data_IF_904617807868
#
_entry.id   IF_904617807868
#
_cell.length_a   1.000
_cell.length_b   1.000
_cell.length_c   1.000
_cell.angle_alpha   90.00
_cell.angle_beta   90.00
_cell.angle_gamma   90.00
#
_symmetry.space_group_name_H-M   'P 1'
#
loop_
_entity.id
_entity.type
_entity.pdbx_description
1 polymer ?
#
# COMPACT_ATOMS: atom_id res chain seq x y z
N UNK A 1 -1.01 -3.56 -6.14
CA UNK A 1 0.59 -3.50 -6.73
C UNK A 1 0.70 -3.07 -7.94
N UNK A 2 1.65 -1.97 -8.00
CA UNK A 2 1.99 -1.23 -9.63
C UNK A 2 2.97 -2.77 -10.49
N UNK A 3 2.42 -2.79 -11.67
CA UNK A 3 3.20 -3.77 -12.82
C UNK A 3 3.71 -2.38 -13.39
N UNK A 4 5.05 -2.80 -14.54
CA UNK A 4 5.67 -2.48 -15.25
C UNK A 4 5.23 -2.93 -16.50
N UNK A 5 4.05 -2.81 -16.77
CA UNK A 5 3.45 -2.80 -18.31
C UNK A 5 4.06 -2.71 -19.43
N UNK A 6 5.49 -2.70 -19.77
CA UNK A 6 5.95 -2.69 -21.10
C UNK A 6 5.50 -3.38 -22.35
N UNK A 7 4.55 -3.35 -23.12
CA UNK A 7 4.89 -4.27 -24.50
C UNK A 7 5.70 -4.53 -25.21
N UNK A 8 6.56 -5.69 -24.84
CA UNK A 8 7.37 -6.31 -25.10
C UNK A 8 7.26 -6.41 -26.78
N UNK A 9 6.08 -6.77 -27.47
CA UNK A 9 6.31 -6.63 -29.03
C UNK A 9 6.34 -5.54 -29.61
N UNK A 10 6.41 -4.65 -28.78
CA UNK A 10 6.47 -3.09 -29.58
C UNK A 10 8.49 -2.89 -29.98
N UNK A 11 8.79 -2.99 -31.21
CA UNK A 11 10.24 -2.81 -31.28
C UNK A 11 10.64 -1.51 -30.76
N UNK A 12 12.03 -1.33 -29.99
CA UNK A 12 12.52 -0.33 -29.47
C UNK A 12 11.77 0.09 -28.33
N UNK A 13 10.71 -0.93 -27.83
CA UNK A 13 10.05 -0.41 -26.43
C UNK A 13 10.59 0.29 -25.36
N UNK A 14 11.92 -0.76 -25.15
CA UNK A 14 12.68 -0.45 -23.98
C UNK A 14 13.61 1.09 -23.96
N UNK A 15 13.77 1.22 -25.29
CA UNK A 15 14.45 2.73 -25.27
C UNK A 15 13.42 4.22 -24.98
N UNK A 16 12.13 3.99 -24.90
CA UNK A 16 11.47 4.75 -24.62
C UNK A 16 11.27 5.07 -22.81
N UNK A 17 11.40 6.58 -22.83
CA UNK A 17 11.32 7.09 -21.16
C UNK A 17 9.50 7.67 -21.28
N UNK A 18 8.88 6.50 -20.48
CA UNK A 18 7.73 7.20 -20.33
C UNK A 18 6.58 5.77 -18.84
N UNK A 19 5.73 6.69 -18.30
CA UNK A 19 5.25 5.56 -17.64
C UNK A 19 4.59 4.47 -18.37
N UNK A 20 4.87 3.36 -17.61
CA UNK A 20 4.64 2.07 -17.70
C UNK A 20 3.84 1.47 -16.77
N UNK A 21 3.44 2.26 -15.84
CA UNK A 21 2.84 1.84 -14.38
C UNK A 21 1.33 1.42 -14.92
N UNK A 22 1.10 0.07 -14.93
CA UNK A 22 -0.24 -0.76 -14.61
C UNK A 22 -0.46 -0.48 -12.92
N UNK A 23 -1.55 -0.66 -12.92
CA UNK A 23 -2.01 -1.61 -11.26
C UNK A 23 -2.90 -2.62 -11.41
N UNK A 24 -2.08 -3.34 -10.33
CA UNK A 24 -3.21 -4.66 -10.49
C UNK A 24 -3.49 -4.80 -9.04
N UNK A 25 -4.71 -5.31 -9.07
CA UNK A 25 -5.93 -5.56 -7.62
C UNK A 25 -5.42 -6.63 -6.93
N UNK A 26 -4.75 -6.59 -6.05
CA UNK A 26 -4.51 -8.21 -5.41
C UNK A 26 -5.15 -8.76 -4.91
N UNK A 27 -5.85 -9.52 -4.39
CA UNK A 27 -6.48 -10.38 -2.85
C UNK A 27 -5.63 -11.74 -2.43
N UNK A 28 -4.86 -11.68 -1.65
CA UNK A 28 -4.67 -13.03 -1.23
C UNK A 28 -5.59 -13.22 0.10
N UNK A 29 -6.37 -14.81 0.17
CA UNK A 29 -6.65 -14.93 1.45
C UNK A 29 -5.86 -16.20 2.09
N UNK A 30 -5.62 -15.45 3.29
CA UNK A 30 -4.64 -16.35 4.13
C UNK A 30 -5.01 -16.67 5.19
N UNK A 31 -6.59 -17.45 5.32
CA UNK A 31 -7.34 -18.02 6.54
C UNK A 31 -6.75 -19.03 6.40
N UNK A 32 -7.08 -20.09 5.82
CA UNK A 32 -6.69 -21.36 5.93
C UNK A 32 -5.60 -22.00 6.91
N UNK A 33 -5.78 -22.96 7.59
CA UNK A 33 -4.97 -23.59 8.58
C UNK A 33 -4.06 -24.56 7.26
N UNK A 34 -3.14 -23.95 6.63
CA UNK A 34 -1.59 -24.66 6.10
C UNK A 34 -0.36 -24.11 6.15
N UNK A 35 0.21 -24.75 5.54
CA UNK A 35 1.96 -24.80 5.71
C UNK A 35 2.28 -23.40 5.02
N UNK A 36 3.58 -23.06 5.82
CA UNK A 36 3.91 -21.54 5.14
C UNK A 36 4.57 -21.88 3.24
N UNK A 37 4.62 -22.99 3.03
CA UNK A 37 5.09 -23.87 1.72
C UNK A 37 3.39 -23.65 1.14
N UNK A 38 2.59 -24.50 0.85
CA UNK A 38 1.18 -24.20 0.30
C UNK A 38 0.62 -22.75 0.42
N UNK A 39 0.79 -21.83 1.53
CA UNK A 39 0.21 -20.50 1.24
C UNK A 39 1.18 -19.79 0.13
N UNK A 40 2.33 -20.03 0.37
CA UNK A 40 3.25 -19.50 -0.77
C UNK A 40 2.52 -19.87 -2.36
N UNK A 41 2.49 -21.24 -2.74
CA UNK A 41 2.23 -22.08 -3.87
C UNK A 41 0.52 -21.17 -4.21
N UNK A 42 -0.45 -21.20 -3.23
CA UNK A 42 -1.45 -20.61 -3.19
C UNK A 42 -1.47 -19.01 -3.68
N UNK A 43 -0.53 -18.28 -3.06
CA UNK A 43 -0.47 -17.27 -3.15
C UNK A 43 0.03 -16.72 -4.33
N UNK A 44 1.64 -17.73 -4.77
CA UNK A 44 2.23 -17.52 -6.42
C UNK A 44 0.92 -17.55 -7.66
N UNK A 45 0.12 -18.77 -7.14
CA UNK A 45 -0.52 -18.91 -8.12
C UNK A 45 -1.96 -17.79 -8.14
N UNK A 46 -2.47 -17.71 -7.51
CA UNK A 46 -3.19 -16.57 -7.72
C UNK A 46 -2.53 -15.03 -8.19
N UNK A 47 -1.71 -14.65 -8.16
CA UNK A 47 -0.74 -13.84 -8.70
C UNK A 47 -0.71 -13.58 -9.90
N UNK A 48 -0.02 -15.12 -10.18
CA UNK A 48 0.19 -15.57 -11.92
C UNK A 48 -1.32 -15.26 -12.43
N UNK A 49 -2.17 -15.90 -12.26
CA UNK A 49 -3.39 -15.77 -12.74
C UNK A 49 -4.10 -14.22 -12.67
N UNK A 50 -3.80 -13.27 -11.85
CA UNK A 50 -4.04 -12.26 -11.78
C UNK A 50 -3.06 -11.29 -12.72
N UNK A 51 -2.05 -11.36 -13.05
CA UNK A 51 -0.91 -11.02 -13.80
C UNK A 51 -1.27 -11.60 -15.67
N UNK A 52 -1.88 -12.76 -15.40
CA UNK A 52 -2.05 -13.59 -17.23
C UNK A 52 -3.52 -12.05 -17.37
N UNK A 53 -4.23 -11.72 -16.34
CA UNK A 53 -5.74 -11.04 -17.01
C UNK A 53 -5.80 -9.63 -16.62
N UNK A 54 -4.06 -8.80 -16.62
CA UNK A 54 -3.56 -7.71 -16.00
C UNK A 54 -3.98 -6.33 -17.09
N UNK A 55 -4.23 -6.82 -18.22
CA UNK A 55 -5.39 -6.26 -19.20
C UNK A 55 -6.18 -5.37 -18.67
N UNK A 56 -7.12 -6.02 -18.13
CA UNK A 56 -7.86 -4.91 -17.41
C UNK A 56 -7.37 -4.97 -16.03
N UNK A 57 -6.84 -3.16 -15.61
CA UNK A 57 -6.14 -2.83 -15.01
C UNK A 57 -7.05 -2.86 -13.21
N UNK A 58 -6.52 -2.88 -12.26
CA UNK A 58 -6.92 -2.74 -11.08
C UNK A 58 -7.93 -1.69 -10.58
N UNK A 59 -7.60 -0.37 -11.49
CA UNK A 59 -8.38 0.96 -11.46
C UNK A 59 -10.11 0.53 -12.42
N UNK A 60 -10.13 0.07 -13.31
CA UNK A 60 -11.02 -0.98 -14.13
C UNK A 60 -11.53 -1.60 -12.97
N UNK A 61 -11.16 -2.17 -12.48
CA UNK A 61 -11.45 -3.44 -11.17
C UNK A 61 -12.28 -2.53 -10.22
N UNK A 62 -11.66 -1.75 -9.84
CA UNK A 62 -12.11 -0.62 -8.73
C UNK A 62 -13.50 0.20 -9.18
N UNK A 63 -13.38 0.35 -10.32
CA UNK A 63 -14.71 1.53 -10.75
C UNK A 63 -15.99 0.60 -10.90
N UNK A 64 -15.51 -0.75 -11.42
CA UNK A 64 -16.86 -1.99 -11.94
C UNK A 64 -17.39 -2.19 -10.44
N UNK A 65 -16.16 -2.43 -9.14
CA UNK A 65 -16.82 -2.56 -7.92
C UNK A 65 -17.89 -1.74 -7.63
N UNK A 66 -17.72 -0.86 -7.42
CA UNK A 66 -17.81 0.77 -6.97
C UNK A 66 -19.42 1.05 -7.43
N UNK A 67 -19.56 0.85 -9.15
CA UNK A 67 -21.06 0.53 -9.63
C UNK A 67 -21.48 -0.48 -9.34
N UNK A 68 -21.31 -2.07 -8.81
CA UNK A 68 -22.46 -2.53 -8.53
C UNK A 68 -22.75 -2.82 -6.72
N UNK A 69 -21.67 -1.61 -6.01
CA UNK A 69 -21.89 -1.20 -4.58
C UNK A 69 -22.38 0.07 -4.86
N UNK A 70 -23.17 0.47 -5.35
CA UNK A 70 -23.89 2.38 -4.72
C UNK A 70 -23.38 2.91 -3.60
N UNK A 71 -23.10 3.57 -2.42
CA UNK A 71 -22.60 4.19 -1.98
C UNK A 71 -21.50 3.30 -0.81
N UNK A 72 -20.62 2.30 -1.27
CA UNK A 72 -19.44 1.37 -0.77
C UNK A 72 -18.56 2.50 -1.28
N UNK A 73 -17.77 2.80 -0.72
CA UNK A 73 -16.11 3.33 -1.15
C UNK A 73 -14.88 1.52 -1.33
N UNK A 74 -15.41 1.07 -2.43
CA UNK A 74 -14.28 0.71 -2.92
C UNK A 74 -12.57 1.18 -2.79
N UNK A 75 -11.55 0.57 -1.92
CA UNK A 75 -10.68 1.36 -1.58
C UNK A 75 -9.63 0.34 -1.68
N UNK A 76 -8.74 0.34 -2.11
CA UNK A 76 -7.48 -0.84 -2.41
C UNK A 76 -6.38 0.47 -1.44
N UNK A 77 -6.28 0.32 0.22
CA UNK A 77 -5.66 1.50 0.46
C UNK A 77 -4.01 1.09 0.90
N UNK A 78 -3.51 0.36 0.60
CA UNK A 78 -2.28 -0.74 0.43
C UNK A 78 -2.05 -0.93 -0.35
N UNK A 79 -0.76 -0.22 -0.92
CA UNK A 79 0.10 -0.52 -2.01
C UNK A 79 1.33 -1.53 -1.58
N UNK A 80 1.78 -2.25 -2.61
CA UNK A 80 2.62 -3.62 -2.52
C UNK A 80 3.93 -3.35 -3.42
N UNK A 81 4.70 -2.97 -3.70
CA UNK A 81 6.13 -2.79 -4.77
C UNK A 81 7.33 -3.35 -4.21
N UNK A 82 7.63 -4.32 -5.05
CA UNK A 82 8.65 -5.33 -4.92
C UNK A 82 9.37 -5.25 -6.15
N UNK A 83 10.61 -4.70 -5.84
CA UNK A 83 11.54 -4.90 -7.06
C UNK A 83 13.29 -5.02 -6.75
N UNK A 84 12.90 -6.77 -5.99
CA UNK A 84 13.65 -7.73 -5.93
C UNK A 84 14.77 -8.24 -7.03
N UNK A 85 15.63 -8.23 -6.62
CA UNK A 85 17.06 -8.50 -8.23
C UNK A 85 16.98 -7.41 -9.51
N UNK A 86 16.48 -6.56 -8.97
CA UNK A 86 16.80 -5.08 -10.16
C UNK A 86 17.82 -4.05 -8.88
N UNK A 87 19.19 -3.85 -8.62
CA UNK A 87 19.17 -2.72 -7.77
C UNK A 87 18.84 -1.36 -8.33
N UNK A 88 17.87 -1.08 -6.77
CA UNK A 88 17.59 0.42 -7.29
C UNK A 88 18.17 1.61 -7.93
N UNK A 89 19.75 1.41 -7.61
CA UNK A 89 20.93 2.42 -7.70
C UNK A 89 21.88 1.25 -8.24
N UNK A 90 22.87 1.60 -9.32
CA UNK A 90 23.81 1.22 -10.20
C UNK A 90 25.09 1.71 -9.50
N UNK A 91 26.12 0.76 -9.19
CA UNK A 91 27.64 1.03 -9.20
C UNK A 91 28.42 2.37 -9.71
N UNK A 92 27.35 2.74 -11.10
CA UNK A 92 28.00 3.98 -11.45
C UNK A 92 27.69 5.51 -10.88
N UNK A 93 25.85 5.02 -11.10
CA UNK A 93 25.19 6.34 -9.87
C UNK A 93 25.78 6.34 -8.51
N UNK A 94 26.09 5.41 -7.32
CA UNK A 94 26.62 5.52 -6.37
C UNK A 94 28.28 6.13 -6.35
N UNK A 95 29.00 5.55 -7.35
CA UNK A 95 30.10 6.37 -7.36
C UNK A 95 30.01 8.04 -8.09
N UNK A 96 29.26 8.36 -8.51
CA UNK A 96 28.73 9.89 -8.63
C UNK A 96 28.22 10.63 -7.89
N UNK A 97 27.13 10.19 -7.13
CA UNK A 97 25.81 10.91 -6.59
C UNK A 97 26.13 10.07 -4.81
N UNK A 98 27.19 9.04 -4.64
CA UNK A 98 26.55 8.96 -3.23
C UNK A 98 25.67 7.32 -3.36
N UNK A 99 25.92 7.26 -1.96
CA UNK A 99 25.37 5.96 -1.13
C UNK A 99 23.78 6.78 -0.96
N UNK A 100 22.46 5.96 -1.36
CA UNK A 100 21.47 6.20 -1.03
C UNK A 100 20.88 6.27 0.45
N UNK A 101 20.82 6.83 1.17
CA UNK A 101 20.70 7.20 2.30
C UNK A 101 18.94 7.32 3.03
N UNK A 102 18.34 8.01 2.11
CA UNK A 102 16.76 8.50 2.61
C UNK A 102 16.24 8.14 1.10
N UNK A 103 15.12 7.77 1.47
CA UNK A 103 13.75 7.73 0.22
C UNK A 103 12.31 7.70 0.95
N UNK A 104 11.53 8.51 0.81
CA UNK A 104 10.18 8.85 1.37
C UNK A 104 9.14 8.82 -0.24
N UNK A 105 8.47 8.07 0.21
CA UNK A 105 7.17 7.92 -1.05
C UNK A 105 5.61 8.21 -0.57
N UNK A 106 5.32 9.36 -1.27
CA UNK A 106 3.80 9.80 -0.88
C UNK A 106 2.72 9.95 -1.96
N UNK A 107 1.93 8.73 -2.28
CA UNK A 107 0.73 8.69 -3.12
C UNK A 107 -0.63 8.63 -2.90
N UNK A 108 -1.05 9.41 -3.54
CA UNK A 108 -2.60 10.35 -2.62
C UNK A 108 -3.54 8.55 -2.77
N UNK A 109 -3.93 9.07 -1.87
CA UNK A 109 -5.37 7.45 -1.11
C UNK A 109 -4.41 6.71 -0.84
N UNK A 110 -2.95 6.30 -0.66
CA UNK A 110 -2.89 5.12 0.01
C UNK A 110 -2.26 5.24 1.35
N UNK A 111 -2.76 4.55 1.91
CA UNK A 111 -2.65 4.17 3.58
C UNK A 111 -1.09 3.84 4.04
N UNK A 112 -0.83 3.10 3.44
CA UNK A 112 0.12 2.36 3.41
C UNK A 112 0.98 2.11 2.13
N UNK A 113 2.13 2.46 1.84
CA UNK A 113 2.90 1.77 0.73
C UNK A 113 4.15 1.08 0.89
N UNK A 114 4.06 -0.08 0.78
CA UNK A 114 5.43 -0.82 1.31
C UNK A 114 5.90 -1.01 0.08
N UNK A 115 7.07 -0.79 0.67
CA UNK A 115 8.13 -1.13 -0.68
C UNK A 115 9.26 -2.37 -0.21
N UNK A 116 9.82 -2.53 -1.30
CA UNK A 116 10.66 -4.06 -1.27
C UNK A 116 11.87 -3.35 -1.87
N UNK A 117 13.21 -3.05 -1.87
CA UNK A 117 14.02 -3.34 -2.78
C UNK A 117 15.41 -4.08 -2.14
N UNK A 118 16.08 -3.90 -3.72
CA UNK A 118 17.50 -4.58 -2.87
C UNK A 118 18.64 -3.65 -3.10
N UNK A 119 19.62 -3.18 -1.56
CA UNK A 119 20.57 -1.91 -1.96
C UNK A 119 21.78 -2.70 -0.51
N UNK A 120 22.74 -2.83 -1.31
CA UNK A 120 23.98 -3.23 -0.71
C UNK A 120 23.93 -4.75 -0.73
N UNK A 121 23.52 -5.41 -1.70
CA UNK A 121 22.95 -7.01 -1.27
C UNK A 121 22.55 -7.52 -0.35
N UNK A 122 21.66 -6.35 -0.07
CA UNK A 122 20.45 -6.24 1.36
C UNK A 122 19.24 -6.22 0.76
N UNK A 123 18.28 -6.83 2.23
CA UNK A 123 16.92 -6.30 1.50
C UNK A 123 16.30 -4.60 2.34
N UNK A 124 16.15 -3.94 1.62
CA UNK A 124 15.53 -2.70 2.29
C UNK A 124 13.82 -3.11 2.13
N UNK A 125 13.45 -2.65 3.28
CA UNK A 125 12.20 -2.61 3.94
C UNK A 125 11.30 -1.25 4.33
N UNK A 126 10.35 -0.77 3.12
CA UNK A 126 10.15 0.24 3.90
C UNK A 126 8.46 0.70 4.31
N UNK A 127 7.97 0.92 4.97
CA UNK A 127 5.99 1.58 4.82
C UNK A 127 6.22 2.90 5.09
N UNK A 128 5.65 3.56 3.98
CA UNK A 128 5.11 4.79 4.28
C UNK A 128 4.18 4.98 4.49
N UNK A 129 3.62 5.40 5.22
CA UNK A 129 2.31 5.54 5.73
C UNK A 129 1.85 6.78 6.10
N UNK A 130 0.19 6.63 6.86
CA UNK A 130 -0.09 8.50 6.74
C UNK A 130 -0.49 7.63 8.26
N UNK A 131 0.52 8.59 9.29
CA UNK A 131 0.03 7.94 10.84
C UNK A 131 -0.97 8.38 11.08
N UNK A 132 -1.76 9.39 11.23
CA UNK A 132 -3.12 9.88 11.81
C UNK A 132 -4.67 8.92 11.25
N UNK A 133 -4.58 8.31 10.24
CA UNK A 133 -4.80 6.88 10.13
C UNK A 133 -5.01 5.77 10.73
N UNK A 134 -4.10 5.58 11.91
CA UNK A 134 -3.65 4.37 12.46
C UNK A 134 -3.64 5.16 14.06
N UNK A 135 -4.42 3.93 14.72
CA UNK A 135 -4.04 4.25 16.53
C UNK A 135 -2.78 4.51 16.67
N UNK A 136 -1.92 5.01 17.38
CA UNK A 136 -0.73 5.88 18.57
C UNK A 136 -0.08 4.39 18.72
N UNK A 137 0.78 4.11 17.83
CA UNK A 137 1.96 2.94 18.38
C UNK A 137 1.55 1.66 17.50
N UNK A 138 0.37 1.51 16.50
CA UNK A 138 0.10 0.62 15.82
C UNK A 138 0.86 0.31 14.80
N UNK A 139 1.24 0.95 13.73
CA UNK A 139 2.00 1.15 13.02
C UNK A 139 2.83 0.45 13.33
N UNK A 140 4.17 0.63 14.83
CA UNK A 140 5.42 0.75 14.84
C UNK A 140 4.89 -1.33 15.13
N UNK A 141 3.58 -1.39 15.89
CA UNK A 141 3.79 -2.71 16.17
C UNK A 141 3.68 -3.95 15.44
N UNK A 142 2.86 -2.84 14.42
CA UNK A 142 2.52 -3.93 12.84
C UNK A 142 3.94 -4.09 12.20
N UNK A 143 5.04 -3.34 12.36
CA UNK A 143 5.89 -3.21 11.44
C UNK A 143 7.17 -4.45 12.14
N UNK A 144 6.93 -4.04 13.60
CA UNK A 144 7.66 -5.05 14.49
C UNK A 144 7.35 -6.79 14.26
N UNK A 145 5.84 -6.83 14.17
CA UNK A 145 5.30 -7.83 14.10
C UNK A 145 6.46 -8.67 12.56
N UNK A 146 5.88 -7.62 11.87
CA UNK A 146 6.34 -8.45 9.92
C UNK A 146 7.57 -8.67 9.98
N UNK A 147 8.80 -7.82 10.62
CA UNK A 147 10.11 -8.08 10.73
C UNK A 147 10.36 -9.36 11.57
N UNK A 148 9.73 -9.43 12.92
CA UNK A 148 9.09 -10.76 13.61
C UNK A 148 9.19 -11.83 12.89
N UNK A 149 8.45 -11.73 11.94
CA UNK A 149 8.00 -12.94 11.34
C UNK A 149 9.25 -13.47 9.80
N UNK A 150 9.35 -12.44 9.60
CA UNK A 150 10.51 -12.66 8.54
C UNK A 150 11.88 -13.32 9.09
N UNK A 151 12.19 -12.59 9.71
CA UNK A 151 13.26 -14.07 10.68
C UNK A 151 12.96 -15.36 11.30
N UNK A 152 11.36 -15.10 11.37
CA UNK A 152 11.20 -16.66 11.93
C UNK A 152 11.00 -17.15 10.79
N UNK A 153 10.69 -16.89 9.68
CA UNK A 153 10.89 -17.60 8.33
C UNK A 153 12.00 -18.31 8.01
N UNK A 154 13.51 -17.17 8.29
CA UNK A 154 14.94 -17.00 7.93
C UNK A 154 15.37 -18.63 8.87
N UNK A 155 14.90 -18.54 9.91
CA UNK A 155 14.95 -19.28 11.13
C UNK A 155 14.75 -20.61 10.74
N UNK A 156 13.59 -20.71 9.99
CA UNK A 156 13.24 -22.29 9.92
C UNK A 156 13.52 -22.76 8.52
N UNK A 157 14.11 -23.99 8.49
CA UNK A 157 14.49 -25.48 8.19
C UNK A 157 13.39 -25.72 7.20
N UNK A 158 12.24 -26.12 7.22
CA UNK A 158 11.09 -26.33 6.70
C UNK A 158 10.18 -26.10 6.89
N UNK A 159 9.94 -25.11 5.54
CA UNK A 159 8.45 -24.41 5.12
C UNK A 159 7.27 -25.42 4.98
N UNK A 160 7.55 -26.69 5.09
CA UNK A 160 6.58 -27.38 4.68
C UNK A 160 5.98 -28.05 6.23
N UNK A 161 6.38 -27.44 6.97
CA UNK A 161 5.77 -27.89 8.57
C UNK A 161 4.84 -26.50 9.14
N UNK A 162 3.68 -26.60 9.81
CA UNK A 162 3.08 -25.46 9.86
C UNK A 162 4.14 -24.48 11.18
N UNK A 163 3.91 -23.13 10.97
CA UNK A 163 4.52 -22.11 11.45
C UNK A 163 3.35 -21.12 11.74
N UNK A 164 3.74 -21.02 13.05
CA UNK A 164 2.63 -20.00 13.38
C UNK A 164 3.50 -18.31 13.32
N UNK A 165 3.14 -17.94 12.18
CA UNK A 165 4.17 -16.80 11.61
C UNK A 165 3.26 -15.25 12.84
N UNK A 166 2.38 -15.10 13.23
CA UNK A 166 1.91 -14.69 14.19
C UNK A 166 2.73 -14.84 15.99
N UNK A 167 3.30 -13.71 16.02
CA UNK A 167 3.28 -13.75 17.28
C UNK A 167 2.12 -13.28 17.88
N UNK A 168 1.30 -14.11 19.50
CA UNK A 168 0.47 -14.06 19.89
C UNK A 168 -0.27 -12.11 20.49
N UNK A 169 -0.32 -11.74 19.21
CA UNK A 169 -1.03 -10.52 18.99
C UNK A 169 -2.35 -10.52 19.64
N UNK A 170 -2.99 -11.43 19.50
CA UNK A 170 -4.37 -12.35 19.99
C UNK A 170 -4.52 -11.53 21.74
N UNK A 171 -4.04 -11.84 22.26
CA UNK A 171 -3.77 -11.35 23.94
C UNK A 171 -4.19 -9.54 24.30
N UNK A 172 -3.64 -9.04 23.33
CA UNK A 172 -4.14 -7.23 23.22
C UNK A 172 -4.89 -6.92 22.66
N UNK A 173 -6.01 -7.99 21.94
CA UNK A 173 -7.21 -7.18 21.40
C UNK A 173 -7.79 -7.22 21.88
N UNK A 174 -7.95 -6.06 23.13
CA UNK A 174 -8.79 -5.34 23.64
C UNK A 174 -9.77 -4.17 22.41
N UNK A 175 -9.96 -4.68 20.83
CA UNK A 175 -10.46 -3.69 19.68
C UNK A 175 -11.99 -5.15 19.92
N UNK A 176 -12.91 -4.58 20.92
CA UNK A 176 -14.37 -4.86 20.85
C UNK A 176 -14.79 -3.31 20.71
N UNK A 177 -14.25 -2.48 20.18
CA UNK A 177 -15.06 -0.86 19.59
C UNK A 177 -14.34 -0.22 18.27
N UNK A 178 -14.21 -0.99 17.43
CA UNK A 178 -13.49 -0.54 16.07
C UNK A 178 -15.41 -0.23 15.41
N UNK A 179 -16.15 -0.87 15.72
CA UNK A 179 -17.50 -1.25 15.07
C UNK A 179 -18.11 0.32 14.99
N UNK A 180 -17.65 1.38 15.89
CA UNK A 180 -18.40 2.88 15.95
C UNK A 180 -17.65 3.90 14.92
N UNK A 181 -15.98 3.45 14.29
CA UNK A 181 -15.82 4.53 13.86
C UNK A 181 -16.23 4.77 12.10
N UNK A 182 -16.48 3.25 11.57
CA UNK A 182 -17.19 3.36 10.48
C UNK A 182 -18.66 3.94 10.32
N UNK A 183 -18.66 5.53 9.95
CA UNK A 183 -19.59 5.62 9.00
C UNK A 183 -20.76 6.26 9.76
N UNK A 184 -20.93 7.23 10.35
CA UNK A 184 -21.91 7.90 10.96
C UNK A 184 -22.17 8.75 9.80
N UNK A 185 -21.87 8.35 8.37
CA UNK A 185 -22.56 8.85 7.36
C UNK A 185 -22.11 10.17 6.69
N UNK A 186 -21.58 10.68 7.84
CA UNK A 186 -20.60 11.85 7.51
C UNK A 186 -19.40 11.99 5.38
N UNK A 187 -19.86 12.78 4.96
CA UNK A 187 -18.93 12.78 4.18
C UNK A 187 -17.90 14.12 4.09
N UNK A 188 -16.97 13.93 3.19
CA UNK A 188 -15.45 15.10 3.87
C UNK A 188 -16.35 16.21 3.88
N UNK A 189 -16.93 16.63 3.62
CA UNK A 189 -17.44 18.29 3.80
C UNK A 189 -18.80 18.25 4.16
N UNK A 190 -18.71 17.39 4.88
CA UNK A 190 -19.83 17.66 5.73
C UNK A 190 -19.68 18.46 7.23
N UNK A 191 -18.56 18.27 7.21
CA UNK A 191 -17.70 19.34 8.59
C UNK A 191 -17.49 20.64 8.44
N UNK A 192 -17.44 20.74 6.87
CA UNK A 192 -17.55 22.12 6.31
C UNK A 192 -18.60 22.88 6.43
N UNK A 193 -20.06 22.13 6.33
CA UNK A 193 -21.07 22.92 6.05
C UNK A 193 -22.13 23.07 7.60
N UNK A 194 -21.64 22.21 8.36
CA UNK A 194 -21.67 22.32 9.95
C UNK A 194 -20.88 23.96 10.51
N UNK A 195 -19.60 24.32 9.82
CA UNK A 195 -18.62 24.78 10.03
C UNK A 195 -19.12 26.30 9.18
N UNK A 196 -19.81 26.17 8.13
CA UNK A 196 -20.02 27.64 7.47
C UNK A 196 -21.83 27.98 8.14
N UNK A 197 -22.03 26.88 9.01
CA UNK A 197 -23.28 27.52 10.30
C UNK A 197 -22.92 28.61 11.09
N UNK A 198 -21.92 27.80 12.04
CA UNK A 198 -20.96 28.17 13.49
C UNK A 198 -20.12 29.32 12.97
N UNK A 199 -19.70 29.11 11.99
CA UNK A 199 -18.51 29.99 11.98
C UNK A 199 -18.60 31.32 10.60
N UNK A 200 -19.47 31.21 9.87
CA UNK A 200 -19.50 31.79 8.95
C UNK A 200 -19.15 33.39 8.53
N UNK A 201 -18.37 34.15 9.80
CA UNK A 201 -17.69 35.14 9.65
C UNK A 201 -16.20 34.90 9.76
N UNK A 202 -15.80 33.59 9.52
CA UNK A 202 -14.58 33.16 10.04
C UNK A 202 -13.94 32.89 8.62
N UNK A 203 -12.33 33.29 7.90
CA UNK A 203 -12.04 32.81 6.70
C UNK A 203 -12.11 30.74 6.70
N UNK A 204 -12.66 30.62 5.55
CA UNK A 204 -12.17 29.21 5.47
C UNK A 204 -11.74 29.19 4.03
N UNK A 205 -11.30 29.89 3.35
CA UNK A 205 -10.47 29.71 1.79
C UNK A 205 -9.05 30.92 1.78
N UNK A 206 -7.92 30.80 1.82
CA UNK A 206 -7.12 31.86 1.16
C UNK A 206 -6.83 31.62 -0.47
N UNK A 207 -7.00 32.63 -1.28
CA UNK A 207 -6.56 32.34 -2.58
C UNK A 207 -5.35 33.11 -2.74
N UNK A 208 -4.20 31.96 -2.61
CA UNK A 208 -2.91 32.81 -2.42
C UNK A 208 -2.28 33.39 -3.98
N UNK A 209 -3.37 32.75 -5.56
CA UNK A 209 -3.10 33.84 -6.25
C UNK A 209 -3.70 34.93 -6.28
N UNK A 210 -4.50 35.62 -6.15
CA UNK A 210 -4.80 36.68 -6.23
C UNK A 210 -4.97 37.35 -5.01
N UNK A 211 -4.72 36.67 -3.40
CA UNK A 211 -4.85 37.28 -1.83
C UNK A 211 -5.95 37.38 -1.44
N UNK A 212 -7.55 36.80 -2.32
CA UNK A 212 -8.36 36.94 -1.46
C UNK A 212 -8.71 36.39 -0.57
N UNK A 213 -9.97 36.43 0.26
CA UNK A 213 -10.00 35.63 1.82
C UNK A 213 -11.71 35.44 1.02
N UNK A 214 -12.04 33.89 1.56
CA UNK A 214 -13.12 33.67 1.49
C UNK A 214 -13.98 33.44 3.20
N UNK A 215 -15.03 33.73 3.39
CA UNK A 215 -15.51 33.09 4.61
C UNK A 215 -16.38 31.76 4.26
N UNK A 216 -16.58 30.93 5.50
CA UNK A 216 -17.42 29.95 5.41
C UNK A 216 -18.94 30.40 4.82
#
# INVERSE_FOLDING_TARGET
MPLFDRNTEIENIDNVIADFTNVLLFHADCKENCTFYEQLQKVQNQFRESVDNSEYSGVQVVRELSKLHPGEKCIAPVVFSCNYGTPFVDDKFEKTFGSLNYMVSQTPQVWIDFQIFEINNGLNLSWDAVDELFPDGMLDKMFAAFVAMLNELVSVKDWNKYVELLPDLAQERGIDNITEYYGNGQLLHSAFFVNAVKKKNQIAIIDENDGRNYTY
#
